data_IF_963066863234
#
_entry.id   IF_963066863234
#
_cell.length_a   1.000
_cell.length_b   1.000
_cell.length_c   1.000
_cell.angle_alpha   90.00
_cell.angle_beta   90.00
_cell.angle_gamma   90.00
#
_symmetry.space_group_name_H-M   'P 1'
#
loop_
_entity.id
_entity.type
_entity.pdbx_description
1 polymer ?
#
# COMPACT_ATOMS: atom_id res chain seq x y z
N UNK A 1 14.60 13.20 -20.63
CA UNK A 1 14.18 13.23 -19.73
C UNK A 1 14.24 12.07 -19.56
N UNK A 2 14.09 12.32 -17.53
CA UNK A 2 14.67 11.01 -16.69
C UNK A 2 13.86 10.19 -16.36
N UNK A 3 12.63 9.53 -17.27
CA UNK A 3 12.43 8.45 -17.24
C UNK A 3 12.47 7.13 -16.48
N UNK A 4 14.09 7.08 -16.22
CA UNK A 4 14.52 5.96 -15.88
C UNK A 4 14.41 5.77 -13.99
N UNK A 5 14.41 6.88 -13.71
CA UNK A 5 14.67 8.00 -12.11
C UNK A 5 13.28 7.39 -11.66
N UNK A 6 12.15 7.59 -12.06
CA UNK A 6 10.65 7.63 -11.87
C UNK A 6 10.21 6.13 -11.80
N UNK A 7 10.66 5.58 -12.67
CA UNK A 7 10.32 4.07 -12.63
C UNK A 7 10.91 3.01 -11.73
N UNK A 8 12.44 3.60 -11.21
CA UNK A 8 13.47 2.92 -10.43
C UNK A 8 12.68 3.64 -8.75
N UNK A 9 12.09 5.06 -8.62
CA UNK A 9 11.37 5.28 -7.36
C UNK A 9 10.11 4.65 -7.22
N UNK A 10 8.82 4.13 -8.50
CA UNK A 10 7.95 3.58 -8.41
C UNK A 10 8.67 2.31 -8.03
N UNK A 11 9.18 1.81 -8.78
CA UNK A 11 9.81 0.32 -7.86
C UNK A 11 10.56 -0.32 -6.46
N UNK A 12 11.26 0.95 -6.08
CA UNK A 12 11.55 1.17 -4.75
C UNK A 12 10.81 1.02 -3.60
N UNK A 13 9.46 1.88 -4.07
CA UNK A 13 8.34 2.01 -3.11
C UNK A 13 7.63 0.54 -3.47
N UNK A 14 7.35 -0.31 -4.17
CA UNK A 14 6.65 -1.23 -4.24
C UNK A 14 7.54 -2.50 -3.55
N UNK A 15 8.95 -2.33 -3.92
CA UNK A 15 9.77 -3.79 -2.82
C UNK A 15 9.82 -2.92 -1.40
N UNK A 16 9.53 -1.71 -1.30
CA UNK A 16 9.84 -1.60 0.52
C UNK A 16 8.19 -2.03 0.65
N UNK A 17 7.20 -2.12 0.31
CA UNK A 17 6.19 -2.47 0.71
C UNK A 17 5.79 -4.04 0.83
N UNK A 18 6.90 -4.85 0.17
CA UNK A 18 6.80 -6.09 0.05
C UNK A 18 7.63 -6.68 0.86
N UNK A 19 8.95 -6.36 0.86
CA UNK A 19 9.42 -6.44 2.04
C UNK A 19 9.23 -6.29 3.43
N UNK A 20 8.59 -5.55 3.52
CA UNK A 20 7.86 -5.36 5.29
C UNK A 20 6.41 -6.43 5.51
N UNK A 21 5.61 -6.53 3.93
CA UNK A 21 4.50 -7.79 4.41
C UNK A 21 5.36 -8.55 4.25
N UNK A 22 6.59 -9.24 3.84
CA UNK A 22 7.15 -10.22 3.83
C UNK A 22 8.09 -10.31 5.00
N UNK A 23 8.14 -9.61 5.85
CA UNK A 23 8.38 -9.37 7.47
C UNK A 23 7.43 -10.06 8.06
N UNK A 24 6.06 -9.18 7.86
CA UNK A 24 4.97 -9.50 9.00
C UNK A 24 4.68 -11.07 8.96
N UNK A 25 4.37 -11.47 7.46
CA UNK A 25 3.45 -12.67 7.13
C UNK A 25 4.66 -13.66 7.89
N UNK A 26 6.19 -13.68 7.53
CA UNK A 26 7.42 -14.43 8.06
C UNK A 26 7.41 -14.67 9.30
N UNK A 27 6.78 -13.28 10.26
CA UNK A 27 7.14 -13.31 11.54
C UNK A 27 5.56 -14.20 11.96
N UNK A 28 4.26 -13.38 11.84
CA UNK A 28 3.13 -14.48 12.09
C UNK A 28 3.50 -16.31 11.93
N UNK A 29 3.71 -16.65 10.55
CA UNK A 29 4.08 -17.82 10.24
C UNK A 29 4.93 -18.93 11.33
N UNK A 30 6.46 -17.83 11.69
CA UNK A 30 6.94 -18.37 12.77
C UNK A 30 6.40 -18.52 14.41
N UNK A 31 5.16 -17.63 14.70
CA UNK A 31 4.92 -18.10 16.00
C UNK A 31 3.47 -19.00 15.56
N UNK A 32 2.96 -19.01 14.34
CA UNK A 32 2.13 -20.22 14.26
C UNK A 32 2.79 -21.55 14.06
N UNK A 33 3.84 -22.15 13.86
CA UNK A 33 4.50 -23.04 13.63
C UNK A 33 4.97 -23.22 15.06
N UNK A 34 5.57 -22.26 16.08
CA UNK A 34 5.76 -22.07 17.15
C UNK A 34 4.41 -22.59 18.32
N UNK A 35 3.56 -22.19 17.78
CA UNK A 35 2.15 -21.90 18.49
C UNK A 35 1.98 -24.10 18.47
N UNK A 36 2.23 -24.72 17.98
CA UNK A 36 2.36 -26.18 17.82
C UNK A 36 3.18 -26.87 18.89
N UNK A 37 4.39 -26.36 19.56
CA UNK A 37 4.23 -26.61 20.84
C UNK A 37 3.53 -26.67 22.25
N UNK A 38 4.21 -27.44 23.26
CA UNK A 38 3.08 -27.30 24.32
C UNK A 38 3.11 -25.99 25.47
N UNK A 39 3.80 -25.56 24.75
CA UNK A 39 4.30 -24.20 25.68
C UNK A 39 3.24 -23.26 25.89
N UNK A 40 2.00 -22.67 26.90
CA UNK A 40 0.89 -22.27 26.55
C UNK A 40 1.54 -20.66 26.06
N UNK A 41 2.57 -20.33 26.61
CA UNK A 41 3.39 -19.26 26.86
C UNK A 41 3.30 -18.30 24.56
N UNK A 42 3.59 -19.92 24.09
CA UNK A 42 3.84 -19.57 22.18
C UNK A 42 2.57 -19.60 21.99
N UNK A 43 1.10 -19.73 22.49
CA UNK A 43 0.42 -20.41 21.86
C UNK A 43 -0.51 -18.66 22.19
N UNK A 44 -0.32 -18.34 23.32
CA UNK A 44 -0.80 -17.20 23.69
C UNK A 44 0.38 -15.92 22.89
N UNK A 45 0.97 -16.24 22.94
CA UNK A 45 2.01 -15.15 21.59
C UNK A 45 1.40 -14.96 20.65
N UNK A 46 1.07 -16.72 19.76
CA UNK A 46 0.50 -16.75 18.26
C UNK A 46 -0.96 -15.64 18.25
N UNK A 47 -1.63 -16.11 19.29
CA UNK A 47 -2.87 -15.02 19.45
C UNK A 47 -3.15 -13.77 19.07
N UNK A 48 -2.16 -13.10 20.33
CA UNK A 48 -1.83 -11.64 20.42
C UNK A 48 -1.36 -11.12 18.24
N UNK A 49 -0.09 -11.89 18.20
CA UNK A 49 0.44 -11.51 17.04
C UNK A 49 -0.80 -11.69 16.02
N UNK A 50 -1.10 -12.65 15.56
CA UNK A 50 -2.13 -12.71 14.36
C UNK A 50 -3.58 -11.81 14.48
N UNK A 51 -3.83 -11.72 15.96
CA UNK A 51 -5.01 -10.26 16.31
C UNK A 51 -4.42 -8.94 15.37
N UNK A 52 -2.85 -8.60 16.17
CA UNK A 52 -2.75 -7.79 15.34
C UNK A 52 -2.06 -7.46 13.87
N UNK A 53 -1.68 -8.68 13.12
CA UNK A 53 -1.56 -9.12 11.71
C UNK A 53 -2.13 -8.34 11.04
N UNK A 54 -3.77 -8.46 11.00
CA UNK A 54 -4.80 -7.84 10.49
C UNK A 54 -4.03 -6.26 10.23
N UNK A 55 -4.18 -5.42 11.45
CA UNK A 55 -4.36 -3.98 11.24
C UNK A 55 -2.68 -3.50 11.05
N UNK A 56 -1.44 -3.97 11.06
CA UNK A 56 -0.69 -4.41 10.58
C UNK A 56 -0.41 -4.26 8.82
N UNK A 57 -1.26 -5.23 8.40
CA UNK A 57 -1.19 -5.14 6.53
C UNK A 57 -2.03 -3.94 6.31
N UNK A 58 -2.91 -3.74 7.02
CA UNK A 58 -3.89 -2.95 6.83
C UNK A 58 -2.58 -1.36 6.22
N UNK A 59 -2.36 -1.00 7.70
CA UNK A 59 -1.38 -0.05 8.06
C UNK A 59 -0.52 -0.14 6.76
N UNK A 60 0.23 -0.89 7.00
CA UNK A 60 1.23 -0.86 5.17
C UNK A 60 0.92 -1.05 3.91
N UNK A 61 -0.09 -1.86 4.13
CA UNK A 61 -0.60 -1.17 2.96
C UNK A 61 -1.39 -0.18 2.14
N UNK A 62 -2.26 0.56 3.14
CA UNK A 62 -3.04 1.52 3.01
C UNK A 62 -2.47 2.92 3.53
N UNK A 63 -2.15 3.33 4.59
CA UNK A 63 -1.60 4.12 5.40
C UNK A 63 0.11 5.12 5.11
N UNK A 64 0.58 3.60 4.60
CA UNK A 64 2.19 3.70 4.34
C UNK A 64 2.03 4.61 2.87
N UNK A 65 1.01 4.13 1.50
CA UNK A 65 1.28 4.36 0.71
C UNK A 65 0.43 5.78 0.48
N UNK A 66 1.59 7.01 -0.09
CA UNK A 66 0.82 8.10 -0.14
C UNK A 66 -0.13 8.49 -1.03
N UNK A 67 -0.12 7.71 -2.27
CA UNK A 67 -1.09 7.66 -3.25
C UNK A 67 -2.38 6.89 -2.26
N UNK A 68 -2.67 5.74 -1.95
CA UNK A 68 -3.81 5.58 -1.70
C UNK A 68 -4.52 6.42 -0.41
N UNK A 69 -3.94 6.98 0.33
CA UNK A 69 -3.66 7.93 1.54
C UNK A 69 -4.59 9.60 1.25
N UNK A 70 -3.57 9.86 0.03
CA UNK A 70 -4.14 10.82 -0.73
C UNK A 70 -5.53 10.69 -1.81
N UNK A 71 -5.97 9.86 -2.61
CA UNK A 71 -6.76 8.69 -2.70
C UNK A 71 -8.19 8.99 -1.73
N UNK A 72 -8.37 8.35 -0.46
CA UNK A 72 -8.88 8.21 0.33
C UNK A 72 -9.56 9.34 1.00
N UNK A 73 -8.50 10.60 0.81
CA UNK A 73 -8.87 12.07 1.57
C UNK A 73 -9.90 12.70 -0.07
N UNK A 74 -9.44 12.54 -1.16
CA UNK A 74 -10.20 13.34 -2.31
C UNK A 74 -11.56 12.03 -2.06
N UNK A 75 -11.64 11.27 -2.06
CA UNK A 75 -13.17 10.67 -2.04
C UNK A 75 -13.90 11.06 -0.76
N UNK A 76 -13.21 10.97 0.50
CA UNK A 76 -13.70 11.25 1.51
C UNK A 76 -13.82 12.52 1.63
N UNK A 77 -13.46 13.49 1.38
CA UNK A 77 -13.49 15.11 1.89
C UNK A 77 -14.28 15.87 0.21
N UNK A 78 -13.51 15.37 -0.26
CA UNK A 78 -13.79 16.58 -1.70
C UNK A 78 -14.74 15.76 -2.76
N UNK A 79 -15.37 14.63 -2.66
CA UNK A 79 -16.49 14.31 -3.98
C UNK A 79 -17.51 13.82 -2.93
N UNK A 80 -17.50 14.07 -1.55
CA UNK A 80 -18.68 13.76 -1.02
C UNK A 80 -19.19 15.45 0.26
N UNK A 81 -17.73 16.49 -0.82
CA UNK A 81 -18.43 17.82 -0.22
C UNK A 81 -19.43 17.85 -0.21
N UNK A 82 -20.27 18.84 0.34
CA UNK A 82 -21.68 19.29 0.11
C UNK A 82 -21.62 20.60 -0.82
N UNK A 83 -20.36 21.27 -0.75
CA UNK A 83 -20.09 22.33 -2.13
C UNK A 83 -19.86 22.06 -3.66
N UNK A 84 -20.52 22.22 -4.35
CA UNK A 84 -20.27 21.28 -5.55
C UNK A 84 -18.88 22.05 -6.35
N UNK A 85 -18.46 23.31 -5.85
CA UNK A 85 -17.17 24.13 -6.32
C UNK A 85 -15.93 23.81 -5.74
N UNK A 86 -16.18 22.64 -4.36
CA UNK A 86 -14.98 22.17 -4.12
C UNK A 86 -14.21 20.83 -4.54
N UNK A 87 -15.56 20.22 -5.87
CA UNK A 87 -15.05 19.27 -6.21
C UNK A 87 -13.97 19.01 -6.99
N UNK A 88 -12.54 18.45 -7.44
CA UNK A 88 -11.33 18.51 -7.97
C UNK A 88 -12.81 17.87 -9.19
N UNK A 89 -12.11 18.75 -10.44
CA UNK A 89 -11.81 17.78 -11.80
C UNK A 89 -11.47 16.21 -11.89
N UNK A 90 -12.31 15.64 -12.29
CA UNK A 90 -11.42 14.12 -12.65
C UNK A 90 -10.14 14.52 -13.03
N UNK A 91 -9.00 14.08 -12.55
CA UNK A 91 -7.41 14.10 -12.97
C UNK A 91 -7.41 12.76 -13.61
N UNK A 92 -7.04 12.98 -14.63
CA UNK A 92 -7.51 11.50 -16.23
C UNK A 92 -5.42 11.08 -15.63
N UNK A 93 -5.69 10.72 -14.29
CA UNK A 93 -4.10 9.76 -13.83
C UNK A 93 -3.64 9.04 -15.36
N UNK A 94 -4.13 8.13 -15.78
CA UNK A 94 -3.72 7.38 -16.48
C UNK A 94 -3.68 7.76 -18.38
N UNK A 95 -4.57 9.45 -18.35
CA UNK A 95 -4.18 9.87 -19.81
C UNK A 95 -2.57 10.03 -19.72
N UNK A 96 -2.23 10.95 -19.29
CA UNK A 96 -0.86 11.46 -19.12
C UNK A 96 -0.34 10.53 -18.71
N UNK A 97 0.18 9.24 -18.41
CA UNK A 97 0.71 7.86 -18.41
C UNK A 97 0.96 7.62 -19.48
N UNK A 98 -0.46 7.06 -20.29
CA UNK A 98 -0.35 6.39 -21.49
C UNK A 98 -0.18 7.62 -23.04
N UNK A 99 -0.36 8.39 -22.51
CA UNK A 99 -0.21 9.82 -23.37
C UNK A 99 1.84 9.69 -23.84
N UNK A 100 2.38 9.67 -22.38
CA UNK A 100 4.10 9.55 -22.40
C UNK A 100 4.66 8.75 -22.74
N UNK A 101 4.04 7.56 -23.00
CA UNK A 101 4.02 5.84 -23.47
C UNK A 101 4.22 6.02 -25.22
N UNK A 102 3.35 6.70 -25.82
CA UNK A 102 2.44 6.50 -27.20
C UNK A 102 3.32 7.58 -27.51
N UNK A 103 4.32 8.72 -26.86
CA UNK A 103 4.90 9.28 -27.80
C UNK A 103 6.44 9.23 -27.97
N UNK A 104 6.63 7.53 -27.97
CA UNK A 104 8.09 7.28 -28.30
C UNK A 104 7.85 6.45 -29.59
N UNK A 105 6.81 6.21 -29.94
CA UNK A 105 6.37 5.47 -31.38
C UNK A 105 6.40 6.31 -32.74
N UNK A 106 6.90 7.57 -32.25
CA UNK A 106 6.59 8.60 -33.58
C UNK A 106 8.21 9.32 -33.84
N UNK A 107 9.10 8.25 -34.43
CA UNK A 107 10.21 8.07 -35.07
C UNK A 107 10.06 7.14 -36.28
#
# INVERSE_FOLDING_TARGET
MHTYGRIHHKLRHSFRMFLLLLLVMGVCWLFFLASFSKFEGLVNAHIIVNTFQGPLILYICIFNQKHVSYLIRKTCCYTNCICPCCRPEPECEWGDEMTAMNTELNY
#
